data_IF_418283837552
#
_entry.id   IF_418283837552
#
_cell.length_a   1.000
_cell.length_b   1.000
_cell.length_c   1.000
_cell.angle_alpha   90.00
_cell.angle_beta   90.00
_cell.angle_gamma   90.00
#
_symmetry.space_group_name_H-M   'P 1'
#
loop_
_entity.id
_entity.type
_entity.pdbx_description
1 polymer ?
#
# COMPACT_ATOMS: atom_id res chain seq x y z
N UNK A 1 8.64 8.42 1.40
CA UNK A 1 9.44 8.45 -0.10
C UNK A 1 8.47 8.60 -0.79
N UNK A 2 8.71 9.30 -2.31
CA UNK A 2 8.09 9.54 -2.98
C UNK A 2 7.14 7.58 -3.55
N UNK A 3 5.76 8.25 -3.41
CA UNK A 3 4.69 6.67 -3.54
C UNK A 3 5.20 5.98 -5.00
N UNK A 4 5.83 6.21 -5.85
CA UNK A 4 5.96 5.73 -7.17
C UNK A 4 7.35 5.37 -7.51
N UNK A 5 8.17 5.54 -6.08
CA UNK A 5 9.52 4.73 -5.70
C UNK A 5 9.20 3.71 -5.54
N UNK A 6 8.64 3.81 -4.31
CA UNK A 6 8.15 3.03 -3.40
C UNK A 6 7.21 1.52 -4.14
N UNK A 7 6.39 2.11 -5.43
CA UNK A 7 5.93 0.97 -6.71
C UNK A 7 7.00 0.34 -7.28
N UNK A 8 8.08 1.12 -7.73
CA UNK A 8 9.02 0.36 -8.35
C UNK A 8 9.42 -0.48 -7.72
N UNK A 9 9.54 -0.50 -6.27
CA UNK A 9 10.23 -1.40 -5.56
C UNK A 9 9.42 -2.67 -5.15
N UNK A 10 8.28 -2.48 -4.82
CA UNK A 10 7.10 -3.18 -4.56
C UNK A 10 7.17 -3.95 -5.83
N UNK A 11 7.14 -3.91 -7.03
CA UNK A 11 6.89 -4.42 -7.93
C UNK A 11 8.13 -5.55 -8.38
N UNK A 12 9.39 -4.69 -8.23
CA UNK A 12 10.45 -5.51 -8.87
C UNK A 12 10.77 -6.89 -7.26
N UNK A 13 9.86 -6.78 -6.29
CA UNK A 13 10.18 -7.47 -4.97
C UNK A 13 9.24 -8.69 -5.74
N UNK A 14 7.97 -8.02 -5.55
CA UNK A 14 7.47 -9.35 -6.46
C UNK A 14 7.49 -10.11 -7.35
N UNK A 15 7.99 -9.23 -8.62
CA UNK A 15 8.22 -10.20 -9.90
C UNK A 15 9.59 -10.88 -9.11
N UNK A 16 10.73 -10.79 -8.29
CA UNK A 16 11.87 -11.17 -8.54
C UNK A 16 11.11 -12.80 -7.58
N UNK A 17 10.40 -12.47 -6.35
CA UNK A 17 9.74 -13.37 -5.43
C UNK A 17 10.61 -14.32 -4.56
N UNK A 18 11.65 -14.07 -4.38
CA UNK A 18 12.95 -14.35 -3.46
C UNK A 18 13.06 -13.56 -2.18
N UNK A 19 12.28 -12.76 -1.70
CA UNK A 19 12.23 -12.25 -0.60
C UNK A 19 10.93 -12.72 0.18
N UNK A 20 10.95 -14.14 0.76
CA UNK A 20 9.40 -14.75 1.61
C UNK A 20 9.12 -13.77 2.80
N UNK A 21 9.52 -12.88 3.13
CA UNK A 21 9.12 -12.17 4.13
C UNK A 21 8.00 -11.15 3.54
N UNK A 22 8.69 -10.40 2.40
CA UNK A 22 8.14 -9.22 1.98
C UNK A 22 6.88 -9.83 1.33
N UNK A 23 7.32 -11.19 0.76
CA UNK A 23 5.89 -11.94 0.09
C UNK A 23 4.44 -12.07 1.53
N UNK A 24 5.19 -12.57 2.06
CA UNK A 24 3.91 -13.17 3.41
C UNK A 24 3.71 -11.30 4.08
N UNK A 25 4.38 -10.87 4.24
CA UNK A 25 3.97 -9.41 4.71
C UNK A 25 2.83 -8.37 3.64
N UNK A 26 3.51 -8.72 2.61
CA UNK A 26 2.38 -8.19 1.68
C UNK A 26 0.90 -9.09 1.60
N UNK A 27 1.13 -10.02 1.37
CA UNK A 27 -0.48 -11.01 2.21
C UNK A 27 -1.44 -11.08 2.94
N UNK A 28 -0.46 -10.69 4.06
CA UNK A 28 -0.64 -10.05 5.56
C UNK A 28 -1.52 -8.60 5.11
N UNK A 29 -0.56 -7.90 4.64
CA UNK A 29 -1.38 -6.38 4.53
C UNK A 29 -2.28 -6.52 3.63
N UNK A 30 -2.64 -7.36 2.36
CA UNK A 30 -3.96 -7.52 1.54
C UNK A 30 -5.07 -8.04 2.26
N UNK A 31 -4.40 -8.61 2.86
CA UNK A 31 -5.71 -9.21 3.93
C UNK A 31 -6.06 -8.30 4.91
N UNK A 32 -5.33 -8.00 5.71
CA UNK A 32 -6.45 -6.36 6.02
C UNK A 32 -6.78 -5.54 5.43
N UNK A 33 -6.42 -5.14 4.80
CA UNK A 33 -7.08 -3.95 3.67
C UNK A 33 -8.52 -4.41 2.94
N UNK A 34 -8.66 -5.68 2.82
CA UNK A 34 -10.05 -6.61 2.34
C UNK A 34 -11.06 -6.30 3.06
N UNK A 35 -10.37 -6.73 4.58
CA UNK A 35 -11.07 -6.88 6.02
C UNK A 35 -11.78 -5.57 6.01
N UNK A 36 -11.28 -4.68 5.62
CA UNK A 36 -11.16 -3.01 6.32
C UNK A 36 -12.01 -2.25 5.05
N UNK A 37 -12.24 -3.46 3.81
CA UNK A 37 -12.52 -2.84 2.62
C UNK A 37 -12.04 -2.06 1.97
N UNK A 38 -10.72 -1.13 2.42
CA UNK A 38 -10.13 -0.25 1.48
C UNK A 38 -10.07 -1.48 -0.21
N UNK A 39 -9.70 -2.32 0.30
CA UNK A 39 -9.56 -3.41 -1.33
C UNK A 39 -10.78 -4.02 -1.49
N UNK A 40 -11.25 -3.99 -2.87
CA UNK A 40 -12.64 -4.60 -2.85
C UNK A 40 -12.46 -6.19 -2.89
N UNK A 41 -13.18 -7.12 -2.36
CA UNK A 41 -13.00 -8.52 -1.91
C UNK A 41 -13.58 -9.01 -3.16
N UNK A 42 -14.54 -8.53 -4.28
CA UNK A 42 -14.89 -8.82 -5.24
C UNK A 42 -14.09 -9.28 -6.50
N UNK A 43 -13.89 -9.70 -7.19
CA UNK A 43 -13.21 -10.29 -8.42
C UNK A 43 -11.73 -10.12 -8.16
N UNK A 44 -11.47 -10.68 -6.76
CA UNK A 44 -10.09 -10.85 -6.75
C UNK A 44 -8.85 -11.95 -7.78
N UNK A 45 -9.70 -12.60 -8.35
CA UNK A 45 -9.17 -13.23 -9.25
C UNK A 45 -8.58 -12.92 -10.79
N UNK A 46 -9.17 -11.21 -10.38
CA UNK A 46 -8.69 -10.39 -11.72
C UNK A 46 -7.76 -9.54 -10.85
N UNK A 47 -7.84 -8.76 -10.18
CA UNK A 47 -7.51 -7.53 -9.49
C UNK A 47 -6.36 -8.02 -8.44
N UNK A 48 -6.19 -9.46 -7.72
CA UNK A 48 -5.24 -9.54 -7.18
C UNK A 48 -4.13 -9.85 -7.14
N UNK A 49 -3.40 -9.34 -8.61
CA UNK A 49 -2.16 -8.96 -8.35
C UNK A 49 -1.93 -7.30 -7.96
N UNK A 50 -2.95 -6.40 -8.53
CA UNK A 50 -3.17 -5.40 -8.48
C UNK A 50 -3.05 -4.70 -6.81
N UNK A 51 -3.59 -5.53 -5.83
CA UNK A 51 -4.11 -5.23 -4.57
C UNK A 51 -2.66 -5.70 -3.89
N UNK A 52 -2.19 -7.16 -4.07
CA UNK A 52 -1.02 -7.49 -3.79
C UNK A 52 -0.09 -5.83 -4.12
N UNK A 53 0.08 -5.67 -5.39
CA UNK A 53 1.03 -4.36 -5.54
C UNK A 53 0.78 -3.14 -4.55
N UNK A 54 -0.47 -2.84 -4.67
CA UNK A 54 -0.87 -1.66 -3.58
C UNK A 54 -0.45 -2.02 -2.53
N UNK A 55 -0.50 -3.11 -1.73
CA UNK A 55 -0.35 -3.85 -0.37
C UNK A 55 1.34 -3.69 -0.27
N UNK A 56 2.30 -4.09 -1.05
CA UNK A 56 3.33 -4.36 -1.35
C UNK A 56 4.43 -2.29 -1.33
N UNK A 57 3.41 -1.86 -1.85
CA UNK A 57 4.20 -0.33 -1.82
C UNK A 57 3.80 0.02 0.02
N UNK A 58 3.15 -0.39 0.67
CA UNK A 58 3.16 -0.21 2.33
C UNK A 58 3.92 -1.13 3.13
N UNK A 59 4.09 -2.19 2.55
CA UNK A 59 4.98 -2.75 3.19
C UNK A 59 6.99 -2.26 3.01
N UNK A 60 6.92 -2.15 1.61
CA UNK A 60 8.20 -1.33 1.12
C UNK A 60 8.51 -0.11 2.08
N UNK A 61 7.35 0.49 2.30
CA UNK A 61 7.82 1.81 2.96
C UNK A 61 7.75 1.37 4.43
N UNK A 62 7.00 0.63 5.04
CA UNK A 62 7.45 0.18 6.18
C UNK A 62 9.09 -0.60 6.20
N UNK A 63 9.16 -1.37 5.26
CA UNK A 63 10.74 -2.24 5.24
C UNK A 63 11.95 -0.88 5.39
N UNK A 64 11.39 0.09 4.69
CA UNK A 64 12.28 1.27 4.18
C UNK A 64 12.33 2.18 5.62
N UNK A 65 11.69 2.02 6.50
CA UNK A 65 11.19 3.21 7.60
C UNK A 65 11.06 4.32 7.24
N UNK A 66 9.87 4.61 6.36
CA UNK A 66 9.75 5.74 5.45
C UNK A 66 8.32 5.93 5.35
N UNK A 67 8.11 7.71 5.16
CA UNK A 67 6.27 7.87 4.80
C UNK A 67 6.24 7.10 3.43
N UNK A 68 4.88 7.04 2.52
CA UNK A 68 4.65 7.10 1.54
C UNK A 68 3.97 8.42 1.41
N UNK A 69 4.98 9.07 0.18
CA UNK A 69 4.97 10.53 -0.05
C UNK A 69 3.66 10.69 -1.10
N UNK A 70 2.82 10.60 -1.10
CA UNK A 70 1.57 11.22 -2.03
C UNK A 70 2.07 12.52 -2.73
N UNK A 71 2.64 13.01 -3.43
CA UNK A 71 2.93 14.05 -4.50
C UNK A 71 2.26 14.28 -5.26
N UNK A 72 0.77 13.47 -5.82
CA UNK A 72 -0.08 13.55 -7.15
C UNK A 72 -1.40 12.84 -6.59
N UNK A 73 -2.60 13.25 -6.77
CA UNK A 73 -3.68 12.35 -6.62
C UNK A 73 -4.56 12.60 -8.23
N UNK A 74 -4.05 13.45 -9.32
CA UNK A 74 -4.21 12.91 -10.67
C UNK A 74 -4.41 11.50 -10.94
N UNK A 75 -5.37 10.96 -10.89
CA UNK A 75 -5.52 9.70 -11.72
C UNK A 75 -4.48 9.25 -13.04
N UNK A 76 -4.73 10.41 -13.92
CA UNK A 76 -3.66 10.25 -15.10
C UNK A 76 -1.72 9.79 -14.82
N UNK A 77 -1.76 10.48 -13.62
CA UNK A 77 -0.45 10.72 -13.19
C UNK A 77 -0.23 8.90 -12.81
N UNK A 78 -1.22 8.29 -12.06
CA UNK A 78 -0.95 6.64 -11.97
C UNK A 78 -0.77 6.13 -12.79
N UNK A 79 -1.37 6.17 -13.79
CA UNK A 79 -1.57 6.08 -15.08
C UNK A 79 -0.09 5.94 -15.79
N UNK A 80 0.26 6.87 -15.82
CA UNK A 80 1.40 7.02 -16.52
C UNK A 80 2.64 6.24 -16.23
N UNK A 81 2.67 5.81 -14.78
CA UNK A 81 3.56 4.94 -13.58
C UNK A 81 2.96 3.69 -14.19
N UNK A 82 2.14 3.47 -14.83
CA UNK A 82 1.98 2.14 -14.95
C UNK A 82 0.87 1.56 -13.88
N UNK A 83 0.60 2.14 -12.87
CA UNK A 83 0.00 1.96 -11.83
C UNK A 83 -1.96 2.15 -12.08
N UNK A 84 -2.44 1.39 -11.26
CA UNK A 84 -3.88 1.72 -11.30
C UNK A 84 -4.71 3.22 -10.64
N UNK A 85 -5.67 3.50 -11.48
CA UNK A 85 -6.10 4.89 -11.71
C UNK A 85 -7.03 4.55 -10.09
N UNK A 86 -7.44 3.32 -9.73
CA UNK A 86 -8.30 3.05 -8.49
C UNK A 86 -7.60 3.48 -7.32
N UNK A 87 -5.96 3.44 -7.12
CA UNK A 87 -4.99 3.97 -6.27
C UNK A 87 -5.41 5.18 -5.20
N UNK A 88 -5.83 5.68 -5.75
CA UNK A 88 -6.23 7.58 -4.91
C UNK A 88 -7.41 7.32 -4.13
N UNK A 89 -8.39 6.11 -4.67
CA UNK A 89 -9.42 5.80 -4.22
C UNK A 89 -8.97 5.38 -2.65
N UNK A 90 -8.50 3.93 -2.70
CA UNK A 90 -7.59 3.24 -2.10
C UNK A 90 -7.22 3.86 -0.62
N UNK A 91 -5.97 4.82 -1.01
CA UNK A 91 -5.76 5.89 -0.06
C UNK A 91 -6.18 6.47 0.66
N UNK A 92 -6.92 7.03 0.01
CA UNK A 92 -8.23 7.96 0.83
C UNK A 92 -8.90 7.15 2.07
N UNK A 93 -9.55 5.61 1.45
CA UNK A 93 -10.16 5.12 2.12
C UNK A 93 -9.23 4.51 3.42
N UNK A 94 -8.21 3.81 2.86
CA UNK A 94 -6.72 3.80 4.30
C UNK A 94 -6.56 4.60 5.16
N UNK A 95 -6.72 5.57 4.79
CA UNK A 95 -6.54 6.95 5.65
C UNK A 95 -8.19 6.78 6.27
N UNK A 96 -9.33 7.05 6.07
CA UNK A 96 -10.19 6.77 6.68
C UNK A 96 -10.55 5.86 7.64
N UNK A 97 -10.15 4.75 7.09
CA UNK A 97 -10.39 3.74 8.58
C UNK A 97 -8.59 3.67 9.09
N UNK A 98 -7.82 5.25 9.74
CA UNK A 98 -6.79 4.72 10.16
C UNK A 98 -6.07 3.48 10.11
N UNK A 99 -5.63 2.82 8.95
CA UNK A 99 -4.49 2.61 8.59
C UNK A 99 -3.27 3.21 7.67
N UNK A 100 -3.77 4.28 7.19
CA UNK A 100 -2.17 4.99 6.63
C UNK A 100 -3.01 6.72 7.48
N UNK A 101 -2.15 7.09 8.08
CA UNK A 101 -2.41 8.62 8.80
C UNK A 101 -1.91 9.51 7.93
N UNK A 102 -2.59 10.54 7.77
CA UNK A 102 -2.19 11.73 6.79
C UNK A 102 -1.89 12.88 7.62
N UNK A 103 -1.09 13.82 7.57
CA UNK A 103 -0.42 15.01 7.96
C UNK A 103 -1.30 15.93 7.42
N UNK A 104 -2.37 15.78 6.42
CA UNK A 104 -3.60 16.35 6.57
C UNK A 104 -4.96 16.19 6.79
N UNK A 105 -5.79 16.64 7.21
CA UNK A 105 -7.24 15.88 7.53
C UNK A 105 -8.08 15.80 6.60
N UNK A 106 -8.45 14.02 6.73
CA UNK A 106 -9.32 13.36 6.18
C UNK A 106 -8.95 12.55 4.89
N UNK A 107 -7.91 13.02 4.25
CA UNK A 107 -7.41 13.28 2.87
C UNK A 107 -5.81 12.28 2.96
N UNK A 108 -5.81 11.51 1.70
CA UNK A 108 -4.72 11.03 1.68
C UNK A 108 -3.55 11.94 0.69
N UNK A 109 -2.58 12.47 0.90
CA UNK A 109 -1.83 13.78 1.02
C UNK A 109 -0.83 13.96 1.84
N UNK A 110 0.39 13.94 0.82
CA UNK A 110 1.79 14.30 1.66
C UNK A 110 2.34 13.26 2.17
N UNK A 111 2.98 13.02 3.29
CA UNK A 111 4.02 12.08 3.74
C UNK A 111 2.96 10.93 4.80
N UNK A 112 2.07 9.98 4.53
CA UNK A 112 1.49 9.18 4.72
C UNK A 112 2.37 8.14 5.60
N UNK A 113 2.04 8.15 7.06
CA UNK A 113 2.88 7.00 7.82
C UNK A 113 2.01 5.84 8.07
N UNK A 114 2.32 5.09 8.62
CA UNK A 114 1.33 3.50 8.57
C UNK A 114 0.63 3.41 10.12
N UNK A 115 -0.61 3.22 9.88
CA UNK A 115 -1.46 3.33 11.43
C UNK A 115 -1.08 2.21 12.06
N UNK A 116 -1.28 2.23 13.77
CA UNK A 116 -1.12 1.01 14.43
C UNK A 116 -1.39 -0.33 14.35
N UNK A 117 -2.52 -0.66 13.76
CA UNK A 117 -3.15 -1.79 13.12
C UNK A 117 -1.71 -2.51 11.99
N UNK A 118 -1.10 -1.84 11.21
CA UNK A 118 -0.17 -2.13 9.90
C UNK A 118 0.96 -2.29 10.99
N UNK A 119 1.66 -1.48 11.90
CA UNK A 119 2.67 -1.95 12.27
C UNK A 119 2.56 -2.81 13.13
N UNK A 120 1.98 -3.08 14.28
CA UNK A 120 1.86 -3.78 15.38
C UNK A 120 1.80 -5.25 14.60
N UNK A 121 1.08 -5.88 13.55
CA UNK A 121 1.07 -6.86 12.55
C UNK A 121 2.39 -7.00 11.73
N UNK A 122 2.57 -5.77 11.45
CA UNK A 122 4.26 -6.41 11.18
C UNK A 122 5.41 -6.26 11.46
N UNK A 123 5.54 -5.57 12.90
CA UNK A 123 6.22 -6.29 14.17
C UNK A 123 6.05 -7.74 14.40
N UNK A 124 4.91 -7.99 14.61
CA UNK A 124 4.87 -9.25 15.02
C UNK A 124 5.36 -10.39 14.06
N UNK A 125 5.24 -10.35 12.73
CA UNK A 125 5.85 -10.84 11.36
C UNK A 125 7.10 -10.99 11.90
N UNK A 126 7.61 -10.04 12.54
CA UNK A 126 9.40 -9.95 12.39
C UNK A 126 9.82 -10.43 13.88
N UNK A 127 9.13 -10.95 14.55
CA UNK A 127 9.21 -11.57 16.03
C UNK A 127 9.29 -13.07 15.85
#
# INVERSE_FOLDING_TARGET
>A
MNLFVLLGKAEAKLETGDDPYFNEATELVTTILRTEEVLPYRRISLNGALHQLFSGIIVAAYEAETSIDVTSRHTATYHEYGFTTKAVGWLDKAVARGLLLSPYDDKAKGALTLGPLLTTYLDDLLA
#
